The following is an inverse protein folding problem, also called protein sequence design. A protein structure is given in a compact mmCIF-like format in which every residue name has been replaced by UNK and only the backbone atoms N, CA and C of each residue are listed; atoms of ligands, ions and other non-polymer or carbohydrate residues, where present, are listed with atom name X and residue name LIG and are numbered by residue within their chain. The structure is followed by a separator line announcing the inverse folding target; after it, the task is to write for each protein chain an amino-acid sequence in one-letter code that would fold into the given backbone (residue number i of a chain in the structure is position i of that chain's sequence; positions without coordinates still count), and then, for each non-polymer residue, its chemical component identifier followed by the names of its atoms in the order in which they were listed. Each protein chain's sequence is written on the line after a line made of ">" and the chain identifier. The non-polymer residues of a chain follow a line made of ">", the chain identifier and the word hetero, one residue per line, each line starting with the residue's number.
data_IF_362053240670
#
_entry.id   IF_362053240670
#
_cell.length_a   1.000
_cell.length_b   1.000
_cell.length_c   1.000
_cell.angle_alpha   90.00
_cell.angle_beta   90.00
_cell.angle_gamma   90.00
#
_symmetry.space_group_name_H-M   'P 1'
#
loop_
_entity.id
_entity.type
_entity.pdbx_description
1 polymer ?
#
# COMPACT_ATOMS: atom_id res chain seq x y z
N UNK A 1 19.13 -15.14 12.08
CA UNK A 1 17.95 -15.12 11.75
C UNK A 1 17.96 -15.04 10.38
N UNK A 2 16.80 -15.69 10.04
CA UNK A 2 16.09 -15.76 8.58
C UNK A 2 15.28 -14.88 8.30
N UNK A 3 15.11 -14.25 6.73
CA UNK A 3 14.78 -12.92 6.15
C UNK A 3 13.69 -12.59 7.23
N UNK A 4 12.74 -13.64 6.82
CA UNK A 4 11.02 -13.54 7.63
C UNK A 4 11.27 -13.22 9.52
N UNK A 5 12.19 -13.85 10.00
CA UNK A 5 12.78 -13.03 11.47
C UNK A 5 12.86 -11.80 11.54
N UNK A 6 13.47 -11.63 10.25
CA UNK A 6 14.21 -9.72 10.97
C UNK A 6 12.71 -8.97 10.14
N UNK A 7 11.99 -9.15 9.52
CA UNK A 7 10.44 -8.60 9.62
C UNK A 7 9.99 -8.77 10.78
N UNK A 8 9.75 -9.70 11.32
CA UNK A 8 8.68 -9.96 12.43
C UNK A 8 9.39 -8.84 13.57
N UNK A 9 10.84 -8.91 13.65
CA UNK A 9 11.31 -7.92 14.51
C UNK A 9 11.68 -6.47 14.54
N UNK A 10 11.51 -6.35 13.77
CA UNK A 10 11.76 -4.85 12.93
C UNK A 10 11.46 -3.48 12.92
N UNK A 11 10.05 -3.66 13.27
CA UNK A 11 9.13 -2.84 14.12
C UNK A 11 8.97 -2.91 15.22
N UNK A 12 9.30 -4.23 16.03
CA UNK A 12 9.03 -4.16 17.44
C UNK A 12 10.05 -4.12 18.01
N UNK A 13 11.60 -3.72 17.94
CA UNK A 13 12.62 -3.70 18.54
C UNK A 13 12.24 -2.13 19.32
N UNK A 14 11.87 -1.27 18.85
CA UNK A 14 11.85 0.81 19.57
C UNK A 14 10.87 0.42 20.75
N UNK A 15 10.19 -0.55 20.46
CA UNK A 15 8.51 -0.57 21.25
C UNK A 15 9.12 -0.99 22.67
N UNK A 16 9.49 -2.33 22.26
CA UNK A 16 10.15 -2.94 23.31
C UNK A 16 11.38 -2.62 24.27
N UNK A 17 11.89 -2.09 23.67
CA UNK A 17 13.07 -1.32 24.10
C UNK A 17 13.03 -0.13 24.84
N UNK A 18 11.84 0.66 24.78
CA UNK A 18 11.14 1.89 25.44
C UNK A 18 10.75 1.17 26.71
N UNK A 19 10.07 -0.27 26.71
CA UNK A 19 8.98 -0.43 27.57
C UNK A 19 9.91 -0.94 28.90
N UNK A 20 11.09 -1.97 28.24
CA UNK A 20 12.09 -2.37 28.94
C UNK A 20 12.88 -1.42 29.56
N UNK A 21 13.36 -0.35 29.43
CA UNK A 21 14.35 0.72 29.70
C UNK A 21 13.11 1.75 30.33
N UNK A 22 12.00 1.34 30.63
CA UNK A 22 11.24 2.38 31.32
C UNK A 22 10.76 0.97 32.64
N UNK A 23 10.77 0.08 32.66
CA UNK A 23 11.02 -1.24 33.94
C UNK A 23 12.53 -1.19 34.53
N UNK A 24 13.36 -0.56 34.19
CA UNK A 24 14.59 -1.29 34.95
C UNK A 24 15.57 -2.52 34.61
N UNK A 25 14.35 -3.58 33.87
CA UNK A 25 14.66 -4.63 34.14
C UNK A 25 15.54 -5.34 32.62
N UNK A 26 16.61 -6.39 32.90
CA UNK A 26 17.16 -6.62 31.63
C UNK A 26 16.52 -6.91 30.71
N UNK A 27 16.51 -6.93 29.02
CA UNK A 27 15.89 -7.58 28.47
C UNK A 27 16.23 -9.28 28.62
N UNK A 28 14.94 -10.14 28.54
CA UNK A 28 14.98 -11.58 28.82
C UNK A 28 15.67 -12.18 27.43
N UNK A 29 16.35 -13.72 27.81
CA UNK A 29 17.16 -13.96 26.73
C UNK A 29 16.09 -14.17 25.50
N UNK A 30 15.07 -14.43 26.04
CA UNK A 30 13.70 -14.46 24.78
C UNK A 30 13.52 -13.69 24.17
N UNK A 31 13.86 -12.67 24.05
CA UNK A 31 13.41 -11.23 23.74
C UNK A 31 14.89 -10.72 22.80
N UNK A 32 16.14 -11.63 23.19
CA UNK A 32 17.53 -10.99 22.63
C UNK A 32 17.10 -10.58 20.86
N UNK A 33 16.51 -11.15 20.11
CA UNK A 33 16.30 -10.45 19.33
C UNK A 33 15.65 -9.34 18.39
N UNK A 34 14.74 -8.70 19.68
CA UNK A 34 14.27 -7.51 19.62
C UNK A 34 15.43 -6.43 20.28
N UNK A 35 16.31 -7.06 20.71
CA UNK A 35 17.39 -6.08 21.35
C UNK A 35 18.52 -5.82 20.40
N UNK A 36 18.53 -6.46 18.88
CA UNK A 36 19.53 -6.18 17.92
C UNK A 36 18.71 -5.98 16.83
N UNK A 37 17.42 -5.72 16.92
CA UNK A 37 16.62 -5.67 16.09
C UNK A 37 16.56 -4.02 15.07
N UNK A 38 16.92 -4.22 13.84
CA UNK A 38 17.12 -2.50 13.28
C UNK A 38 15.26 -1.85 12.88
N UNK A 39 15.19 -1.21 13.01
CA UNK A 39 14.22 -0.70 12.56
C UNK A 39 14.02 -0.58 10.49
N UNK A 40 12.98 -1.14 10.07
CA UNK A 40 13.27 -0.93 8.72
C UNK A 40 11.31 0.03 8.05
N UNK A 41 11.61 1.10 9.39
CA UNK A 41 10.26 1.76 8.94
C UNK A 41 11.31 3.00 8.18
N UNK A 42 11.35 3.16 6.76
CA UNK A 42 11.89 3.71 5.97
C UNK A 42 10.68 5.24 5.68
N UNK A 43 9.35 5.09 6.17
CA UNK A 43 8.73 5.76 6.07
C UNK A 43 8.37 7.22 7.46
N UNK A 44 8.45 6.79 8.11
CA UNK A 44 9.12 7.03 9.66
C UNK A 44 10.30 8.60 9.16
N UNK A 45 11.08 7.45 8.57
CA UNK A 45 12.64 8.29 8.13
C UNK A 45 12.50 9.31 7.33
N UNK A 46 11.29 9.67 6.39
CA UNK A 46 11.07 10.58 5.85
C UNK A 46 10.28 11.64 6.42
N UNK A 47 11.02 13.00 6.84
CA UNK A 47 10.43 13.97 7.92
C UNK A 47 9.19 14.37 6.85
N UNK A 48 7.68 14.42 7.74
CA UNK A 48 6.99 15.45 6.65
C UNK A 48 6.13 14.66 6.03
N UNK A 49 6.25 13.42 5.80
CA UNK A 49 5.53 12.32 4.85
C UNK A 49 4.14 11.99 5.51
N UNK A 50 2.79 12.31 5.23
CA UNK A 50 1.88 11.55 6.17
C UNK A 50 1.28 10.24 5.47
N UNK A 51 1.53 10.50 4.30
CA UNK A 51 0.98 9.19 3.45
C UNK A 51 1.42 9.14 2.15
N UNK A 52 1.13 7.93 2.00
CA UNK A 52 1.54 7.47 0.17
C UNK A 52 0.35 7.25 -0.37
N UNK A 53 0.25 7.90 -1.27
CA UNK A 53 -0.67 7.75 -2.65
C UNK A 53 -0.39 6.88 -3.35
N UNK A 54 -0.90 5.56 -3.89
CA UNK A 54 -0.56 4.74 -5.23
C UNK A 54 -1.76 4.04 -5.31
N UNK A 55 -1.36 3.64 -7.01
CA UNK A 55 -2.34 2.18 -7.43
C UNK A 55 -2.66 0.79 -6.27
N UNK A 56 -3.84 0.21 -6.24
CA UNK A 56 -4.04 0.19 -5.18
C UNK A 56 -3.19 -1.82 -5.66
N UNK A 57 -3.69 -1.77 -7.59
CA UNK A 57 -3.29 -2.97 -8.56
C UNK A 57 -2.71 -2.27 -9.60
N UNK A 58 -2.00 -3.04 -10.57
CA UNK A 58 -1.73 -2.54 -11.71
C UNK A 58 -2.73 -2.88 -12.81
N UNK A 59 -3.69 -3.02 -12.23
CA UNK A 59 -4.81 -3.36 -12.79
C UNK A 59 -6.51 -2.68 -12.67
N UNK A 60 -7.03 -2.03 -13.71
CA UNK A 60 -8.48 -1.49 -13.64
C UNK A 60 -9.29 -2.96 -13.29
N UNK A 61 -9.36 -4.28 -14.05
CA UNK A 61 -9.83 -5.32 -13.73
C UNK A 61 -9.17 -6.18 -14.17
N UNK A 62 -9.38 -7.82 -13.42
CA UNK A 62 -8.87 -8.93 -14.29
C UNK A 62 -9.94 -9.85 -14.76
N UNK A 63 -9.75 -10.66 -15.78
CA UNK A 63 -10.25 -11.74 -15.95
C UNK A 63 -10.29 -12.57 -14.95
N UNK A 64 -11.01 -13.48 -14.25
CA UNK A 64 -11.43 -14.53 -13.10
C UNK A 64 -10.36 -15.63 -13.37
N UNK A 65 -9.13 -15.85 -12.35
CA UNK A 65 -8.07 -16.51 -12.18
C UNK A 65 -6.91 -16.27 -12.58
N UNK A 66 -6.64 -14.15 -13.15
CA UNK A 66 -5.62 -14.10 -14.07
C UNK A 66 -5.06 -13.00 -12.77
N UNK A 67 -5.40 -12.57 -11.83
CA UNK A 67 -4.50 -12.26 -10.63
C UNK A 67 -3.02 -12.93 -10.56
N UNK A 68 -2.66 -12.17 -11.40
CA UNK A 68 -0.66 -12.55 -10.85
C UNK A 68 0.24 -11.91 -10.34
N UNK A 69 -0.11 -10.67 -9.91
CA UNK A 69 0.68 -10.43 -8.55
C UNK A 69 -0.06 -9.23 -7.58
N UNK A 70 0.49 -9.51 -6.18
CA UNK A 70 0.33 -9.13 -5.38
C UNK A 70 1.21 -7.96 -4.27
N UNK A 71 2.34 -7.41 -5.51
CA UNK A 71 3.30 -6.75 -5.10
C UNK A 71 2.97 -4.99 -4.99
N UNK A 72 1.82 -4.58 -5.11
CA UNK A 72 1.26 -3.28 -5.02
C UNK A 72 0.74 -3.25 -3.66
N UNK A 73 -0.02 -4.03 -2.81
CA UNK A 73 -0.18 -4.38 -1.80
C UNK A 73 0.60 -5.13 -0.96
N UNK A 74 1.50 -6.17 -1.19
CA UNK A 74 2.08 -7.13 -0.31
C UNK A 74 3.23 -6.34 0.35
N UNK A 75 3.78 -5.53 -0.11
CA UNK A 75 5.01 -4.70 0.47
C UNK A 75 4.83 -4.28 1.90
N UNK A 76 3.36 -3.74 1.96
CA UNK A 76 2.44 -2.90 3.00
C UNK A 76 2.05 -4.04 3.94
N UNK A 77 1.96 -5.03 3.53
CA UNK A 77 1.01 -6.15 4.61
C UNK A 77 2.66 -6.80 5.03
N UNK A 78 3.71 -6.78 4.46
CA UNK A 78 4.88 -6.83 5.18
C UNK A 78 5.70 -5.96 5.71
N UNK A 79 5.81 -4.99 5.67
CA UNK A 79 5.84 -4.18 6.48
C UNK A 79 4.82 -3.28 8.05
N UNK A 80 4.11 -4.11 8.05
CA UNK A 80 2.88 -3.89 8.98
C UNK A 80 2.31 -1.79 8.79
N UNK A 81 2.46 -2.10 7.99
CA UNK A 81 1.61 -0.29 7.67
C UNK A 81 0.06 -0.45 7.72
N UNK A 82 -0.48 0.64 7.92
CA UNK A 82 -1.64 0.91 8.23
C UNK A 82 -2.21 1.33 6.53
N UNK A 83 -3.00 0.69 5.52
CA UNK A 83 -3.29 0.73 4.51
C UNK A 83 -4.77 0.96 4.23
N UNK A 84 -5.72 1.54 3.17
CA UNK A 84 -6.78 1.53 2.64
C UNK A 84 -7.03 1.53 1.18
N UNK A 85 -7.91 1.18 0.76
CA UNK A 85 -8.50 1.28 -0.87
C UNK A 85 -9.68 2.07 -1.15
N UNK A 86 -9.73 3.26 -2.12
CA UNK A 86 -10.56 3.51 -2.17
C UNK A 86 -11.14 3.78 -4.17
N UNK A 87 -12.41 3.61 -4.04
CA UNK A 87 -12.56 4.22 -5.41
C UNK A 87 -12.28 5.72 -6.07
N UNK A 88 -11.79 5.56 -7.71
CA UNK A 88 -11.38 7.32 -7.71
C UNK A 88 -12.73 7.63 -8.41
N UNK A 89 -13.64 6.82 -8.47
CA UNK A 89 -14.48 7.32 -9.33
C UNK A 89 -14.79 7.28 -10.76
N UNK A 90 -13.11 7.12 -11.31
CA UNK A 90 -12.55 7.04 -12.63
C UNK A 90 -12.98 5.81 -12.95
N UNK A 91 -14.11 5.27 -14.64
CA UNK A 91 -13.46 4.37 -14.89
C UNK A 91 -12.41 4.51 -16.19
N UNK A 92 -11.82 3.42 -16.25
CA UNK A 92 -10.74 2.96 -17.76
C UNK A 92 -11.61 3.24 -18.66
N UNK A 93 -10.74 3.65 -20.09
CA UNK A 93 -11.55 4.25 -21.01
C UNK A 93 -10.22 3.77 -22.37
N UNK A 94 -10.82 2.36 -23.07
CA UNK A 94 -10.54 2.17 -24.13
C UNK A 94 -9.57 2.91 -25.31
N UNK A 95 -10.06 3.89 -25.20
CA UNK A 95 -9.57 5.17 -26.28
C UNK A 95 -8.23 5.62 -25.86
N UNK A 96 -8.04 5.90 -24.27
CA UNK A 96 -7.11 6.75 -23.81
C UNK A 96 -6.12 5.87 -23.18
N UNK A 97 -6.59 4.66 -22.90
CA UNK A 97 -5.81 3.30 -21.64
C UNK A 97 -5.20 2.37 -22.29
N UNK A 98 -4.15 2.74 -23.55
CA UNK A 98 -3.34 2.06 -24.39
C UNK A 98 -2.12 2.38 -24.48
N UNK A 99 -1.31 1.18 -24.45
CA UNK A 99 0.10 1.28 -24.28
C UNK A 99 0.64 1.81 -25.53
N UNK A 100 1.81 3.38 -24.81
CA UNK A 100 2.60 3.54 -26.22
C UNK A 100 3.01 2.50 -27.04
N UNK A 101 3.38 2.94 -28.48
CA UNK A 101 4.11 1.80 -29.51
C UNK A 101 5.37 1.57 -29.22
N UNK A 102 6.08 1.92 -28.12
CA UNK A 102 7.32 1.68 -28.06
C UNK A 102 7.55 1.36 -26.34
N UNK A 103 6.85 1.27 -25.32
CA UNK A 103 6.05 0.79 -24.52
C UNK A 103 7.17 -0.20 -24.05
N UNK A 104 7.90 -0.50 -22.89
CA UNK A 104 9.08 -0.91 -22.80
C UNK A 104 9.08 -1.60 -21.33
N UNK A 105 8.38 -3.17 -21.02
CA UNK A 105 8.36 -3.53 -19.96
C UNK A 105 9.61 -3.44 -19.10
N UNK A 106 9.00 -2.95 -17.50
CA UNK A 106 10.56 -3.07 -16.43
C UNK A 106 10.80 -4.43 -16.09
N UNK A 107 10.50 -5.52 -16.11
CA UNK A 107 10.74 -7.43 -16.31
C UNK A 107 9.19 -7.81 -16.18
N UNK A 108 10.02 -9.05 -16.07
CA UNK A 108 8.96 -10.40 -16.20
C UNK A 108 7.37 -10.11 -15.92
N UNK A 109 7.22 -9.81 -14.24
CA UNK A 109 5.88 -9.42 -14.22
C UNK A 109 5.35 -8.10 -14.65
N UNK A 110 6.31 -7.24 -14.97
CA UNK A 110 4.97 -5.91 -16.01
C UNK A 110 4.82 -6.41 -17.47
N UNK A 111 6.32 -7.27 -17.84
CA UNK A 111 5.92 -7.94 -19.65
C UNK A 111 4.41 -8.61 -19.00
N UNK A 112 3.89 -9.36 -18.55
CA UNK A 112 3.03 -10.67 -18.58
C UNK A 112 1.72 -9.51 -18.23
N UNK A 113 1.93 -8.77 -17.16
CA UNK A 113 0.51 -7.55 -17.11
C UNK A 113 0.35 -6.69 -18.11
N UNK A 114 0.91 -6.02 -19.10
CA UNK A 114 1.23 -5.83 -20.10
C UNK A 114 0.70 -7.41 -21.18
N UNK A 115 1.27 -8.20 -21.74
CA UNK A 115 0.46 -9.00 -22.51
C UNK A 115 -1.29 -9.26 -21.91
N UNK A 116 -1.39 -9.53 -21.14
CA UNK A 116 -2.62 -9.38 -20.31
C UNK A 116 -4.09 -8.69 -20.58
N UNK A 117 -3.66 -7.35 -20.59
CA UNK A 117 -4.14 -6.29 -20.72
C UNK A 117 -4.98 -5.97 -22.17
N UNK A 118 -6.09 -6.30 -21.90
CA UNK A 118 -7.67 -6.12 -22.85
C UNK A 118 -8.20 -4.76 -22.67
N UNK A 119 -7.98 -3.51 -23.17
CA UNK A 119 -8.53 -1.91 -23.03
C UNK A 119 -10.02 -2.37 -23.24
N UNK A 120 -10.70 -2.85 -24.46
CA UNK A 120 -11.63 -3.55 -24.38
C UNK A 120 -12.54 -3.97 -22.98
N UNK A 121 -11.87 -5.34 -22.93
CA UNK A 121 -12.50 -5.73 -21.94
C UNK A 121 -12.48 -5.15 -20.46
N UNK A 122 -11.64 -4.52 -20.08
CA UNK A 122 -11.52 -3.59 -18.85
C UNK A 122 -12.20 -2.15 -18.94
N UNK A 123 -13.03 -1.69 -20.38
CA UNK A 123 -13.71 -0.29 -20.22
C UNK A 123 -14.67 -0.56 -19.34
N UNK A 124 -14.84 0.88 -18.78
CA UNK A 124 -16.14 1.43 -18.01
C UNK A 124 -15.63 0.35 -16.24
N UNK A 125 -14.85 0.02 -16.42
CA UNK A 125 -14.48 -0.83 -14.73
C UNK A 125 -13.85 0.41 -14.18
N UNK A 126 -14.40 0.17 -12.89
CA UNK A 126 -13.73 1.28 -11.69
C UNK A 126 -12.16 0.97 -11.69
N UNK A 127 -11.50 2.39 -11.30
CA UNK A 127 -9.99 1.85 -11.21
C UNK A 127 -9.76 2.78 -9.37
N UNK A 128 -9.34 2.45 -8.56
CA UNK A 128 -8.66 2.26 -7.21
C UNK A 128 -7.51 2.87 -7.02
N UNK A 129 -7.32 3.35 -6.01
CA UNK A 129 -6.19 3.42 -5.41
C UNK A 129 -5.96 3.42 -4.14
N UNK A 130 -4.89 3.38 -3.37
CA UNK A 130 -4.57 3.10 -1.82
C UNK A 130 -3.85 4.30 -0.92
N UNK A 131 -4.17 4.35 -0.06
CA UNK A 131 -3.80 5.41 1.26
C UNK A 131 -2.68 4.39 1.85
N UNK A 132 -1.86 5.02 1.97
CA UNK A 132 -0.61 4.02 3.03
C UNK A 132 -0.24 5.27 4.41
N UNK A 133 -0.06 4.36 5.38
CA UNK A 133 -0.48 5.26 6.32
C UNK A 133 1.51 4.69 7.41
N UNK A 134 1.69 5.17 8.56
CA UNK A 134 2.51 4.66 8.96
C UNK A 134 1.76 3.27 10.12
N UNK A 135 2.72 2.59 10.74
CA UNK A 135 1.95 1.61 11.38
C UNK A 135 1.58 1.96 12.86
N UNK A 136 -0.03 1.65 13.28
CA UNK A 136 -0.85 2.45 13.97
C UNK A 136 -1.44 3.72 13.76
N UNK A 137 -1.88 3.96 12.52
CA UNK A 137 -1.92 5.22 12.17
C UNK A 137 -3.49 4.67 11.41
N UNK A 138 -4.10 4.25 11.70
CA UNK A 138 -5.69 3.29 10.68
C UNK A 138 -6.68 4.79 10.69
N UNK A 139 -6.79 5.02 11.98
CA UNK A 139 -8.26 6.63 12.21
C UNK A 139 -7.71 7.48 11.51
N UNK A 140 -5.95 7.49 11.27
CA UNK A 140 -5.41 9.05 10.47
C UNK A 140 -5.75 8.61 9.01
N UNK A 141 -5.66 7.33 8.59
CA UNK A 141 -5.30 7.11 7.41
C UNK A 141 -6.80 6.70 6.93
N UNK A 142 -7.76 6.39 7.70
CA UNK A 142 -9.40 6.52 7.48
C UNK A 142 -9.58 8.09 7.31
N UNK A 143 -9.36 8.91 7.83
CA UNK A 143 -10.17 10.23 7.94
C UNK A 143 -9.18 10.78 6.76
N UNK A 144 -8.42 10.82 6.46
CA UNK A 144 -7.39 11.40 5.16
C UNK A 144 -7.97 10.72 3.70
N UNK A 145 -8.50 9.37 4.08
CA UNK A 145 -9.32 8.50 2.88
C UNK A 145 -10.31 9.33 2.48
N UNK A 146 -11.59 9.59 3.66
CA UNK A 146 -12.61 9.93 3.85
C UNK A 146 -12.66 11.71 3.47
N UNK A 147 -11.58 12.43 3.29
CA UNK A 147 -11.50 13.68 2.90
C UNK A 147 -10.91 13.50 0.93
N UNK A 148 -9.83 12.88 0.68
CA UNK A 148 -9.85 12.35 -0.72
C UNK A 148 -11.57 11.80 -1.33
N UNK A 149 -11.78 11.39 -0.98
CA UNK A 149 -13.18 11.09 -1.43
C UNK A 149 -14.34 11.53 -1.47
N UNK A 150 -14.29 12.86 -0.49
CA UNK A 150 -14.97 13.69 -0.80
C UNK A 150 -14.22 14.91 -1.63
N UNK A 151 -13.47 15.43 -1.52
CA UNK A 151 -12.25 16.47 -2.66
C UNK A 151 -12.83 15.56 -3.99
N UNK A 152 -12.50 14.61 -4.30
CA UNK A 152 -12.88 13.77 -5.72
C UNK A 152 -14.71 13.91 -6.01
N UNK A 153 -15.54 13.33 -4.96
CA UNK A 153 -16.87 13.77 -5.70
C UNK A 153 -16.93 15.29 -5.84
N UNK A 154 -16.85 16.12 -4.73
CA UNK A 154 -17.10 17.50 -5.33
C UNK A 154 -16.21 17.60 -6.66
N UNK A 155 -14.93 17.44 -6.71
CA UNK A 155 -14.55 17.77 -8.43
C UNK A 155 -15.42 17.21 -9.32
N UNK A 156 -16.25 16.04 -9.11
CA UNK A 156 -16.97 15.92 -10.20
C UNK A 156 -18.72 16.15 -10.00
N UNK A 157 -18.62 17.17 -9.17
CA UNK A 157 -20.18 18.01 -8.76
C UNK A 157 -20.97 17.01 -8.36
N UNK A 158 -20.59 16.01 -7.43
CA UNK A 158 -21.03 14.94 -6.91
C UNK A 158 -21.46 14.84 -5.44
N UNK A 159 -22.65 15.30 -4.97
CA UNK A 159 -22.92 16.00 -3.35
C UNK A 159 -23.38 14.67 -2.89
N UNK A 160 -22.84 13.56 -2.73
CA UNK A 160 -23.08 12.56 -1.46
C UNK A 160 -21.83 12.17 -0.86
N UNK A 161 -21.93 11.83 0.76
CA UNK A 161 -21.50 12.25 1.71
C UNK A 161 -21.59 10.54 1.78
N UNK A 162 -19.92 10.09 2.03
CA UNK A 162 -19.50 8.57 1.98
C UNK A 162 -20.63 8.27 3.51
N UNK A 163 -21.68 7.42 3.40
CA UNK A 163 -22.25 6.79 4.94
C UNK A 163 -21.76 5.02 4.72
#
# INVERSE_FOLDING_TARGET
>A
MDLMGRFFVSNGGNSIRSIVDASGEPLREEMAAYGTAKELDRMVACEGLDAILSPTTPYAALKNGDFKTVSYTGVYNILDLSATSFPTGITANKEKDTYAQHFKSFGEVDDVTKRDYDAEAVHGMPVSLQLVGKRLEEERILDVTQRVVQDLARAKGESKGWR
#
